data_IF_684970981358
#
_entry.id   IF_684970981358
#
_cell.length_a   1.000
_cell.length_b   1.000
_cell.length_c   1.000
_cell.angle_alpha   90.00
_cell.angle_beta   90.00
_cell.angle_gamma   90.00
#
_symmetry.space_group_name_H-M   'P 1'
#
loop_
_entity.id
_entity.type
_entity.pdbx_description
1 polymer ?
#
# COMPACT_ATOMS: atom_id res chain seq x y z
N UNK A 1 -7.49 -5.17 -14.30
CA UNK A 1 -7.70 -4.32 -13.10
C UNK A 1 -9.02 -4.99 -12.57
N UNK A 2 -8.90 -5.49 -11.19
CA UNK A 2 -10.25 -5.66 -10.48
C UNK A 2 -11.11 -5.13 -10.07
N UNK A 3 -12.71 -5.17 -10.51
CA UNK A 3 -13.11 -4.31 -9.93
C UNK A 3 -14.68 -5.02 -8.84
N UNK A 4 -15.44 -4.44 -8.22
CA UNK A 4 -16.46 -5.03 -7.76
C UNK A 4 -17.84 -3.97 -7.75
N UNK A 5 -18.81 -4.20 -7.44
CA UNK A 5 -20.00 -3.29 -7.94
C UNK A 5 -20.32 -2.47 -6.30
N UNK A 6 -20.79 -1.33 -6.41
CA UNK A 6 -20.66 -0.76 -5.43
C UNK A 6 -21.27 -1.42 -4.13
N UNK A 7 -22.28 -1.42 -4.47
CA UNK A 7 -23.04 -2.53 -3.61
C UNK A 7 -22.52 -3.19 -2.79
N UNK A 8 -21.47 -4.38 -3.34
CA UNK A 8 -20.62 -5.22 -2.64
C UNK A 8 -19.03 -4.67 -1.66
N UNK A 9 -19.02 -3.54 -2.14
CA UNK A 9 -18.21 -2.20 -1.33
C UNK A 9 -18.53 -1.69 -0.25
N UNK A 10 -20.21 -0.96 -0.53
CA UNK A 10 -20.33 0.08 0.42
C UNK A 10 -21.79 -0.39 0.56
N UNK A 11 -23.07 -1.43 0.09
CA UNK A 11 -24.19 -1.20 0.34
C UNK A 11 -25.20 -0.55 -0.48
N UNK A 12 -24.09 0.54 -1.75
CA UNK A 12 -25.34 1.51 -2.04
C UNK A 12 -25.46 1.00 -3.28
N UNK A 13 -27.45 0.93 -3.51
CA UNK A 13 -27.79 0.30 -4.63
C UNK A 13 -27.50 1.19 -6.30
N UNK A 14 -26.23 1.53 -6.39
CA UNK A 14 -26.08 1.80 -7.92
C UNK A 14 -25.04 1.31 -8.81
N UNK A 15 -25.84 1.44 -10.08
CA UNK A 15 -25.14 0.32 -11.20
C UNK A 15 -23.97 1.33 -11.82
N UNK A 16 -22.46 0.56 -10.37
CA UNK A 16 -21.12 1.16 -10.50
C UNK A 16 -20.38 0.33 -10.13
N UNK A 17 -19.33 0.48 -10.65
CA UNK A 17 -18.47 -0.36 -10.22
C UNK A 17 -17.02 0.20 -9.32
N UNK A 18 -16.34 -0.35 -8.62
CA UNK A 18 -15.15 0.39 -7.90
C UNK A 18 -14.40 -0.32 -7.93
N UNK A 19 -12.84 -0.05 -8.10
CA UNK A 19 -11.41 -0.64 -8.44
C UNK A 19 -11.00 -1.33 -6.90
N UNK A 20 -10.98 -2.62 -6.69
CA UNK A 20 -11.22 -3.69 -5.65
C UNK A 20 -9.07 -3.72 -5.89
N UNK A 21 -9.00 -3.14 -4.60
CA UNK A 21 -7.74 -3.19 -3.92
C UNK A 21 -7.26 -3.16 -2.45
N UNK A 22 -7.16 -4.23 -1.83
CA UNK A 22 -7.17 -3.94 -0.59
C UNK A 22 -6.04 -2.93 0.43
N UNK A 23 -5.00 -3.63 -0.06
CA UNK A 23 -3.73 -3.09 0.03
C UNK A 23 -3.10 -2.10 -0.21
N UNK A 24 -3.57 -2.05 -1.55
CA UNK A 24 -2.23 -0.93 -2.55
C UNK A 24 -3.00 0.52 -1.66
N UNK A 25 -1.89 1.50 -1.36
CA UNK A 25 -1.53 2.69 -0.99
C UNK A 25 -1.59 3.53 -2.29
N UNK A 26 -1.60 2.84 -3.42
CA UNK A 26 -1.37 3.16 -4.83
C UNK A 26 -2.12 2.68 -5.73
N UNK A 27 -3.61 2.34 -6.32
CA UNK A 27 -4.45 1.53 -7.27
C UNK A 27 -4.36 2.10 -8.27
N UNK A 28 -3.43 2.67 -9.00
CA UNK A 28 -3.45 3.10 -10.28
C UNK A 28 -3.38 2.11 -11.03
N UNK A 29 -4.76 1.95 -12.27
CA UNK A 29 -4.42 0.78 -13.08
C UNK A 29 -3.16 0.60 -13.89
N UNK A 30 -2.63 -0.69 -14.53
CA UNK A 30 -1.51 -0.61 -14.57
C UNK A 30 -1.81 -0.95 -16.64
N UNK A 31 -1.54 -0.06 -17.48
CA UNK A 31 -2.12 0.41 -18.68
C UNK A 31 -1.25 0.08 -19.39
N UNK A 32 -1.15 -0.74 -20.57
CA UNK A 32 0.06 -0.86 -22.01
C UNK A 32 0.29 0.49 -22.03
N UNK A 33 1.57 1.00 -22.24
CA UNK A 33 2.39 2.33 -22.17
C UNK A 33 2.07 2.71 -23.49
N UNK A 34 2.03 1.39 -24.69
CA UNK A 34 1.88 1.86 -26.07
C UNK A 34 0.48 2.12 -26.55
N UNK A 35 -0.57 1.36 -25.83
CA UNK A 35 -2.17 1.90 -25.88
C UNK A 35 -2.80 2.05 -24.78
N UNK A 36 -2.50 2.73 -23.97
CA UNK A 36 -2.93 3.48 -22.86
C UNK A 36 -4.14 3.73 -23.05
N UNK A 37 -4.45 4.94 -24.22
CA UNK A 37 -5.57 5.04 -24.27
C UNK A 37 -6.88 4.53 -24.61
N UNK A 38 -6.30 3.26 -25.83
CA UNK A 38 -7.24 2.17 -26.28
C UNK A 38 -7.60 1.01 -25.06
N UNK A 39 -6.78 1.16 -24.31
CA UNK A 39 -6.82 0.19 -22.63
C UNK A 39 -7.57 0.79 -21.74
N UNK A 40 -7.58 1.93 -21.67
CA UNK A 40 -8.95 3.11 -20.94
C UNK A 40 -9.78 2.81 -21.72
N UNK A 41 -10.41 2.87 -22.96
CA UNK A 41 -11.56 3.37 -23.37
C UNK A 41 -12.28 1.49 -23.54
N UNK A 42 -11.67 0.88 -23.58
CA UNK A 42 -12.24 -0.74 -23.43
C UNK A 42 -12.50 -1.04 -22.16
N UNK A 43 -11.59 -0.69 -21.33
CA UNK A 43 -12.17 -0.78 -19.83
C UNK A 43 -13.61 -0.05 -19.37
N UNK A 44 -13.64 0.73 -19.81
CA UNK A 44 -14.93 1.90 -20.01
C UNK A 44 -16.09 1.19 -20.85
N UNK A 45 -15.49 1.29 -21.71
CA UNK A 45 -16.69 0.36 -22.77
C UNK A 45 -17.12 -1.02 -22.05
N UNK A 46 -15.87 -2.06 -21.23
CA UNK A 46 -16.63 -3.02 -20.95
C UNK A 46 -17.42 -3.10 -19.55
N UNK A 47 -16.97 -1.83 -18.88
CA UNK A 47 -18.02 -1.87 -17.72
C UNK A 47 -19.46 -1.41 -17.94
N UNK A 48 -19.91 -0.55 -19.12
CA UNK A 48 -20.71 -0.40 -19.74
C UNK A 48 -21.73 -1.34 -20.20
N UNK A 49 -20.61 -2.49 -21.17
CA UNK A 49 -21.58 -3.84 -21.41
C UNK A 49 -22.16 -4.41 -20.71
N UNK A 50 -21.84 -4.05 -19.00
CA UNK A 50 -22.11 -5.23 -18.02
C UNK A 50 -23.44 -4.13 -17.29
N UNK A 51 -23.42 -3.36 -18.19
CA UNK A 51 -24.90 -2.19 -17.48
C UNK A 51 -24.32 -1.17 -15.91
N UNK A 52 -23.27 -1.09 -16.03
CA UNK A 52 -22.57 -0.10 -15.32
C UNK A 52 -22.56 1.20 -15.46
N UNK A 53 -23.14 2.15 -15.03
CA UNK A 53 -23.04 3.49 -15.58
C UNK A 53 -22.14 4.41 -14.80
N UNK A 54 -20.90 3.85 -13.98
CA UNK A 54 -19.80 4.61 -13.21
C UNK A 54 -19.01 3.71 -13.16
N UNK A 55 -17.25 4.23 -13.35
CA UNK A 55 -16.64 3.32 -12.48
C UNK A 55 -15.39 4.46 -11.60
N UNK A 56 -15.78 3.87 -10.21
CA UNK A 56 -14.64 4.56 -9.47
C UNK A 56 -13.47 4.33 -9.05
N UNK A 57 -12.45 4.56 -9.41
CA UNK A 57 -11.44 4.73 -9.28
C UNK A 57 -10.88 4.76 -8.03
N UNK A 58 -10.27 4.07 -6.95
CA UNK A 58 -9.67 4.42 -5.62
C UNK A 58 -8.16 4.81 -6.03
N UNK A 59 -7.73 5.96 -5.12
CA UNK A 59 -6.21 6.03 -4.45
C UNK A 59 -5.38 6.17 -6.14
N UNK A 60 -5.91 6.78 -6.84
CA UNK A 60 -4.96 7.06 -8.37
C UNK A 60 -4.08 7.77 -8.25
N UNK A 61 -3.06 7.88 -9.01
CA UNK A 61 -2.24 9.40 -9.11
C UNK A 61 -2.75 10.03 -9.96
N UNK A 62 -3.69 11.45 -10.19
CA UNK A 62 -4.30 11.96 -10.44
C UNK A 62 -3.90 12.65 -11.80
N UNK A 63 -2.31 13.17 -11.69
CA UNK A 63 -1.54 13.98 -12.55
C UNK A 63 -0.95 12.37 -13.37
N UNK A 64 -0.83 11.21 -12.85
CA UNK A 64 -0.57 10.47 -13.57
C UNK A 64 -0.77 9.94 -15.47
N UNK A 65 0.09 9.41 -15.79
CA UNK A 65 0.06 8.95 -17.51
C UNK A 65 -1.21 7.69 -17.42
N UNK A 66 -1.68 7.12 -16.60
CA UNK A 66 -3.16 6.12 -16.68
C UNK A 66 -4.17 7.36 -16.50
N UNK A 67 -4.15 8.11 -15.49
CA UNK A 67 -5.30 8.77 -15.33
C UNK A 67 -5.55 9.78 -16.59
N UNK A 68 -4.28 10.34 -17.85
CA UNK A 68 -4.56 11.17 -18.67
C UNK A 68 -5.09 10.02 -19.69
N UNK A 69 -4.70 9.11 -19.86
CA UNK A 69 -5.78 8.14 -20.90
C UNK A 69 -7.01 8.18 -20.74
N UNK A 70 -7.25 7.41 -19.03
CA UNK A 70 -8.68 7.47 -18.91
C UNK A 70 -9.43 8.67 -19.24
N UNK A 71 -8.66 10.39 -19.28
CA UNK A 71 -9.63 10.95 -19.55
C UNK A 71 -9.62 11.67 -20.46
N UNK A 72 -8.44 11.24 -21.74
CA UNK A 72 -8.64 11.57 -23.10
C UNK A 72 -9.60 10.62 -23.80
N UNK A 73 -10.08 9.37 -22.94
CA UNK A 73 -10.61 8.03 -23.57
C UNK A 73 -12.05 8.91 -23.45
N UNK A 74 -12.89 9.40 -22.07
CA UNK A 74 -13.94 9.85 -21.49
C UNK A 74 -14.57 11.46 -22.71
N UNK A 75 -13.29 11.79 -22.74
CA UNK A 75 -13.60 13.24 -23.77
C UNK A 75 -13.74 13.30 -25.16
N UNK A 76 -12.94 11.96 -25.55
CA UNK A 76 -13.82 11.77 -26.91
C UNK A 76 -14.94 11.23 -26.52
N UNK A 77 -16.21 10.64 -25.74
CA UNK A 77 -16.81 10.61 -25.80
C UNK A 77 -17.80 11.56 -24.90
N UNK A 78 -17.45 12.59 -25.13
CA UNK A 78 -18.34 14.03 -24.41
C UNK A 78 -18.10 13.60 -22.85
N UNK A 79 -17.41 13.02 -22.50
CA UNK A 79 -17.51 12.56 -21.02
C UNK A 79 -16.59 13.41 -19.90
N UNK A 80 -16.76 13.89 -18.59
CA UNK A 80 -15.09 14.20 -18.00
C UNK A 80 -15.01 13.45 -17.01
N UNK A 81 -13.91 13.24 -16.11
CA UNK A 81 -13.82 12.48 -15.10
C UNK A 81 -14.37 13.56 -13.98
N UNK A 82 -14.75 12.58 -12.78
CA UNK A 82 -15.17 13.46 -11.54
C UNK A 82 -14.31 13.38 -10.44
N UNK A 83 -13.64 14.18 -9.89
CA UNK A 83 -12.70 13.83 -8.74
C UNK A 83 -13.79 13.78 -7.63
N UNK A 84 -14.03 12.58 -6.49
CA UNK A 84 -14.91 12.68 -4.84
C UNK A 84 -14.52 13.33 -4.57
N UNK A 85 -13.15 12.52 -4.19
CA UNK A 85 -11.97 12.87 -3.00
C UNK A 85 -10.39 13.49 -3.58
N UNK A 86 -9.72 14.18 -2.61
CA UNK A 86 -8.28 14.12 -3.19
C UNK A 86 -7.81 14.46 -1.81
N UNK A 87 -6.46 13.91 -2.00
CA UNK A 87 -5.40 14.00 -0.81
C UNK A 87 -4.00 13.91 -0.95
N UNK A 88 -3.11 14.73 -0.52
CA UNK A 88 -1.91 14.99 -0.86
C UNK A 88 -1.26 13.73 0.32
N UNK A 89 -0.47 12.48 -0.38
CA UNK A 89 0.66 11.49 0.49
C UNK A 89 2.03 12.28 0.84
N UNK A 90 2.45 12.22 2.12
CA UNK A 90 3.46 12.27 2.30
C UNK A 90 4.58 11.47 1.65
N UNK A 91 5.52 12.16 1.08
CA UNK A 91 6.77 11.46 0.61
C UNK A 91 7.90 11.63 1.05
N UNK A 92 8.56 10.87 1.23
CA UNK A 92 10.25 10.76 2.08
C UNK A 92 11.13 11.20 1.08
N UNK A 93 12.12 11.90 0.71
CA UNK A 93 13.40 12.63 -0.11
C UNK A 93 14.80 11.65 0.75
N UNK A 94 14.84 10.07 0.20
CA UNK A 94 16.02 9.57 0.73
C UNK A 94 17.09 9.81 0.15
N UNK A 95 17.19 10.57 -0.48
CA UNK A 95 18.27 11.18 -1.21
C UNK A 95 19.37 12.27 -0.37
N UNK A 96 18.46 12.68 0.97
CA UNK A 96 18.99 13.80 1.69
C UNK A 96 19.94 12.98 2.99
N UNK A 97 20.43 13.65 3.83
CA UNK A 97 21.00 13.10 4.95
C UNK A 97 19.71 12.54 6.62
N UNK A 98 19.69 11.63 6.64
CA UNK A 98 18.65 11.11 7.30
C UNK A 98 18.11 11.92 8.56
N UNK A 99 19.33 12.39 9.26
CA UNK A 99 19.49 12.79 10.60
C UNK A 99 18.98 14.95 10.32
N UNK A 100 18.81 15.20 9.36
CA UNK A 100 18.76 16.91 8.64
C UNK A 100 17.42 16.09 8.51
N UNK A 101 16.75 15.45 7.88
CA UNK A 101 15.50 15.48 7.00
C UNK A 101 14.45 15.04 8.82
N UNK A 102 15.55 13.99 9.48
CA UNK A 102 14.16 13.89 10.72
C UNK A 102 14.37 14.94 11.42
N UNK A 103 15.14 15.96 11.46
CA UNK A 103 15.25 17.22 12.02
C UNK A 103 13.85 18.10 11.30
N UNK A 104 14.35 17.97 10.40
CA UNK A 104 13.34 18.97 9.59
C UNK A 104 11.50 18.93 9.37
N UNK A 105 11.72 17.33 9.42
CA UNK A 105 10.27 17.05 9.17
C UNK A 105 9.62 16.23 10.53
N UNK A 106 10.36 16.76 11.95
CA UNK A 106 9.79 15.98 13.21
C UNK A 106 10.02 17.23 14.31
N UNK A 107 11.00 18.25 14.19
CA UNK A 107 11.55 18.98 15.11
C UNK A 107 12.02 18.82 16.60
N UNK A 108 12.90 19.43 17.21
CA UNK A 108 13.80 18.91 18.11
C UNK A 108 12.91 18.09 19.34
N UNK A 109 12.01 18.39 19.10
CA UNK A 109 10.44 18.24 20.25
C UNK A 109 10.85 17.18 20.49
N UNK A 110 10.02 16.74 19.31
CA UNK A 110 9.67 15.56 18.56
C UNK A 110 10.92 13.97 18.59
N UNK A 111 12.30 14.41 18.35
CA UNK A 111 13.35 14.15 17.88
C UNK A 111 13.47 13.49 19.52
N UNK A 112 13.41 14.35 20.59
CA UNK A 112 14.19 14.30 22.08
C UNK A 112 13.05 13.51 23.04
N UNK A 113 11.91 13.16 22.40
CA UNK A 113 10.44 12.11 22.94
C UNK A 113 11.06 11.00 22.14
N UNK A 114 10.95 10.46 21.04
CA UNK A 114 11.54 9.53 20.15
C UNK A 114 13.03 9.11 21.02
N UNK A 115 13.97 9.73 20.94
CA UNK A 115 15.04 8.96 21.82
C UNK A 115 15.01 8.55 23.19
N UNK A 116 14.15 9.60 24.03
CA UNK A 116 13.79 9.24 25.36
C UNK A 116 12.68 7.45 25.12
N UNK A 117 11.62 7.65 24.29
CA UNK A 117 11.16 6.01 23.72
C UNK A 117 12.01 5.10 23.78
N UNK A 118 13.27 5.17 22.65
CA UNK A 118 14.09 4.18 21.95
C UNK A 118 14.93 3.89 23.50
N UNK A 119 15.48 4.93 24.78
CA UNK A 119 15.87 4.63 26.12
C UNK A 119 15.28 3.72 27.02
N UNK A 120 13.81 4.05 26.99
CA UNK A 120 12.43 3.27 27.43
C UNK A 120 12.98 1.90 27.41
N UNK A 121 12.36 1.45 25.52
CA UNK A 121 12.79 0.23 25.30
C UNK A 121 14.01 0.03 25.37
N UNK A 122 15.40 0.23 25.25
CA UNK A 122 16.50 -0.30 26.27
C UNK A 122 16.10 -1.14 27.56
N UNK A 123 16.10 -0.25 28.66
CA UNK A 123 15.22 -1.19 29.72
C UNK A 123 14.83 -1.87 29.96
N UNK A 124 14.05 -2.53 28.03
CA UNK A 124 13.95 -3.96 28.41
C UNK A 124 14.77 -5.02 27.75
N UNK A 125 16.20 -4.65 27.70
CA UNK A 125 16.75 -5.33 26.43
C UNK A 125 17.53 -4.42 25.46
N UNK A 126 18.55 -4.87 24.93
CA UNK A 126 19.37 -4.55 24.23
C UNK A 126 18.02 -4.21 22.35
N UNK A 127 18.24 -2.70 22.23
CA UNK A 127 17.41 -2.22 21.17
C UNK A 127 18.10 -2.95 19.67
N UNK A 128 17.45 -3.54 18.73
CA UNK A 128 18.23 -3.96 17.13
C UNK A 128 17.41 -4.03 16.03
N UNK A 129 17.70 -3.43 15.12
CA UNK A 129 17.02 -3.61 13.51
C UNK A 129 17.59 -4.51 13.00
N UNK A 130 16.91 -5.55 12.63
CA UNK A 130 17.21 -6.49 11.83
C UNK A 130 16.21 -6.12 10.27
N UNK A 131 17.07 -6.46 9.15
CA UNK A 131 16.40 -6.09 7.72
C UNK A 131 16.82 -7.59 6.84
N UNK A 132 15.56 -8.43 6.51
CA UNK A 132 14.99 -9.31 5.93
C UNK A 132 15.24 -9.09 4.88
N UNK A 133 16.17 -9.83 3.69
CA UNK A 133 16.53 -9.61 2.55
C UNK A 133 16.55 -10.72 1.12
N UNK A 134 17.00 -11.82 2.10
CA UNK A 134 16.86 -12.66 1.11
C UNK A 134 15.35 -13.67 1.00
N UNK A 135 14.71 -14.20 0.08
CA UNK A 135 13.80 -14.58 0.50
C UNK A 135 13.42 -15.80 0.99
N UNK A 136 14.66 -16.25 1.72
CA UNK A 136 14.20 -17.21 3.21
C UNK A 136 14.16 -16.19 4.22
N UNK A 137 15.02 -15.43 4.17
CA UNK A 137 14.65 -14.60 5.68
C UNK A 137 13.64 -13.42 5.58
N UNK A 138 12.90 -13.37 4.67
CA UNK A 138 11.63 -12.41 4.52
C UNK A 138 10.69 -13.44 4.35
N UNK A 139 10.79 -14.45 4.27
CA UNK A 139 9.54 -15.92 4.57
C UNK A 139 9.61 -15.87 6.12
N UNK A 140 10.65 -15.88 6.97
CA UNK A 140 10.91 -15.97 8.20
C UNK A 140 10.47 -14.99 9.07
N UNK A 141 10.80 -13.41 8.80
CA UNK A 141 10.20 -12.33 8.98
C UNK A 141 8.82 -11.59 9.01
N UNK A 142 8.33 -12.54 7.97
CA UNK A 142 6.90 -12.29 7.45
C UNK A 142 5.69 -13.43 9.09
N UNK A 143 6.16 -14.32 9.40
CA UNK A 143 5.80 -14.86 10.16
C UNK A 143 5.50 -13.88 11.61
N UNK A 144 6.82 -13.64 12.06
CA UNK A 144 7.14 -12.67 13.12
C UNK A 144 5.87 -11.30 12.65
N UNK A 145 6.06 -10.85 11.67
CA UNK A 145 5.18 -9.58 11.08
C UNK A 145 3.78 -10.06 11.71
N UNK A 146 3.60 -11.38 11.26
CA UNK A 146 1.69 -11.61 11.18
C UNK A 146 1.64 -12.14 12.25
N UNK A 147 2.50 -12.61 13.47
CA UNK A 147 2.23 -12.60 14.56
C UNK A 147 2.40 -11.57 15.59
N UNK A 148 2.78 -10.78 15.06
CA UNK A 148 2.73 -9.15 16.02
C UNK A 148 1.88 -8.48 15.37
N UNK A 149 1.10 -8.61 14.35
CA UNK A 149 -0.49 -8.28 13.88
C UNK A 149 -1.47 -8.72 14.64
N UNK A 150 -1.31 -10.16 14.60
CA UNK A 150 -2.40 -10.90 15.47
C UNK A 150 -2.47 -10.99 16.79
N UNK A 151 -1.11 -9.78 17.70
CA UNK A 151 -1.40 -9.75 18.99
C UNK A 151 -1.73 -8.72 19.60
N UNK A 152 -1.67 -7.45 18.49
CA UNK A 152 -2.08 -6.26 18.47
C UNK A 152 -3.66 -5.90 18.68
N UNK A 153 -3.55 -4.64 18.17
CA UNK A 153 -4.99 -3.92 18.31
C UNK A 153 -6.23 -4.44 17.05
N UNK A 154 -5.39 -4.92 16.23
CA UNK A 154 -6.26 -5.24 14.72
C UNK A 154 -6.52 -6.27 15.19
N UNK A 155 -6.26 -7.58 15.96
CA UNK A 155 -6.72 -8.54 16.35
C UNK A 155 -8.00 -8.27 16.78
N UNK A 156 -7.99 -7.21 17.75
CA UNK A 156 -9.17 -7.17 19.15
C UNK A 156 -10.08 -6.58 17.86
N UNK A 157 -10.08 -5.88 16.85
CA UNK A 157 -11.12 -5.11 15.35
C UNK A 157 -11.17 -6.28 14.31
N UNK A 158 -10.81 -7.38 14.32
CA UNK A 158 -10.99 -8.19 13.13
C UNK A 158 -10.48 -7.84 12.28
N UNK A 159 -9.43 -7.19 12.13
CA UNK A 159 -8.59 -6.49 10.88
C UNK A 159 -6.97 -7.21 10.49
N UNK A 160 -7.02 -7.93 11.27
CA UNK A 160 -5.42 -8.56 11.37
C UNK A 160 -5.19 -9.70 10.05
N UNK A 161 -4.45 -9.26 9.26
CA UNK A 161 -4.15 -10.33 8.09
C UNK A 161 -4.24 -11.88 8.64
N UNK A 162 -3.85 -12.49 9.53
CA UNK A 162 -3.54 -13.56 10.16
C UNK A 162 -4.84 -13.95 10.74
N UNK A 163 -6.54 -13.05 10.43
CA UNK A 163 -7.83 -13.66 10.93
C UNK A 163 -8.65 -14.25 9.42
N UNK A 164 -7.38 -14.26 8.08
CA UNK A 164 -8.23 -14.14 6.90
C UNK A 164 -7.36 -14.98 5.58
N UNK A 165 -7.94 -16.24 5.79
CA UNK A 165 -6.91 -17.10 5.30
C UNK A 165 -6.27 -16.23 3.74
N UNK A 166 -7.36 -15.88 3.13
CA UNK A 166 -6.92 -15.10 1.93
C UNK A 166 -5.55 -14.37 1.94
N UNK A 167 -5.98 -13.41 2.88
CA UNK A 167 -5.18 -12.29 3.10
C UNK A 167 -3.68 -13.01 3.42
N UNK A 168 -3.34 -13.82 4.36
CA UNK A 168 -2.50 -14.68 4.57
C UNK A 168 -1.69 -15.33 3.13
N UNK A 169 -2.84 -15.98 2.43
CA UNK A 169 -2.01 -16.57 1.51
C UNK A 169 -2.12 -15.49 0.61
N UNK A 170 -2.12 -14.48 0.09
CA UNK A 170 -2.16 -13.09 -0.85
C UNK A 170 -0.42 -12.45 -0.19
N UNK A 171 -0.56 -12.00 1.11
CA UNK A 171 0.74 -11.55 1.41
C UNK A 171 2.07 -12.51 1.12
N UNK A 172 1.73 -13.84 1.64
CA UNK A 172 3.44 -14.83 1.76
C UNK A 172 3.48 -15.23 -0.26
N UNK A 173 2.75 -14.67 -0.68
CA UNK A 173 2.81 -15.52 -2.05
C UNK A 173 4.09 -13.97 -2.51
N UNK A 174 2.80 -12.32 -2.35
CA UNK A 174 3.08 -11.65 -2.98
C UNK A 174 4.49 -10.71 -2.39
N UNK A 175 4.91 -10.89 -0.93
CA UNK A 175 6.16 -10.80 -0.32
C UNK A 175 7.45 -12.09 -1.14
N UNK A 176 6.88 -13.17 -1.13
CA UNK A 176 8.05 -14.17 -1.78
C UNK A 176 8.35 -13.37 -2.95
N UNK A 177 7.38 -13.22 -3.80
CA UNK A 177 7.33 -12.82 -5.30
C UNK A 177 8.20 -11.50 -5.30
N UNK A 178 8.06 -10.71 -4.53
CA UNK A 178 8.96 -9.49 -4.86
C UNK A 178 10.21 -9.79 -3.92
N UNK A 179 10.58 -10.67 -2.98
CA UNK A 179 12.07 -10.76 -2.47
C UNK A 179 12.58 -11.68 -3.68
N UNK A 180 12.30 -12.52 -4.22
CA UNK A 180 13.53 -12.95 -5.28
C UNK A 180 13.98 -11.83 -6.56
N UNK A 181 12.80 -10.66 -6.51
CA UNK A 181 13.20 -9.55 -7.53
C UNK A 181 13.89 -8.85 -6.53
N UNK A 182 14.08 -8.63 -5.30
CA UNK A 182 14.81 -7.62 -4.44
C UNK A 182 13.85 -6.38 -4.26
N UNK A 183 12.43 -6.32 -3.95
CA UNK A 183 11.55 -5.43 -4.44
C UNK A 183 11.02 -5.38 -2.56
N UNK A 184 11.50 -6.83 -1.62
CA UNK A 184 10.60 -6.79 -0.16
C UNK A 184 12.00 -7.09 0.67
N UNK A 185 11.89 -6.33 1.55
CA UNK A 185 12.62 -6.36 2.73
C UNK A 185 11.36 -6.60 3.50
N UNK A 186 11.64 -7.22 4.89
CA UNK A 186 10.94 -6.75 6.42
C UNK A 186 12.19 -6.13 7.33
N UNK A 187 11.50 -5.02 8.15
CA UNK A 187 12.15 -4.30 9.25
C UNK A 187 11.96 -5.10 10.37
N UNK A 188 12.69 -5.71 11.05
CA UNK A 188 12.49 -6.00 12.36
C UNK A 188 12.61 -5.01 13.67
N UNK A 189 12.10 -4.31 14.41
CA UNK A 189 12.87 -4.22 15.86
C UNK A 189 12.57 -5.22 16.57
N UNK A 190 13.67 -5.21 17.48
CA UNK A 190 13.75 -6.13 18.62
C UNK A 190 14.22 -5.38 19.90
N UNK A 191 13.81 -6.01 21.40
CA UNK A 191 14.13 -5.35 22.46
C UNK A 191 14.43 -6.67 23.13
N UNK A 192 15.93 -7.00 23.28
CA UNK A 192 16.38 -8.41 24.27
C UNK A 192 16.09 -8.87 23.50
N UNK A 193 15.96 -9.32 22.36
CA UNK A 193 16.10 -10.72 21.26
C UNK A 193 14.65 -10.69 21.01
N UNK A 194 13.50 -10.09 21.32
CA UNK A 194 12.11 -10.25 21.72
C UNK A 194 11.94 -9.38 19.93
N UNK A 195 11.07 -10.22 19.44
CA UNK A 195 10.72 -8.76 18.25
C UNK A 195 9.46 -8.33 18.81
N UNK A 196 9.59 -6.80 18.68
CA UNK A 196 8.18 -5.77 19.41
C UNK A 196 7.67 -5.17 18.02
N UNK A 197 8.56 -4.99 16.99
CA UNK A 197 7.50 -4.32 15.74
C UNK A 197 8.05 -4.73 14.60
N UNK A 198 7.55 -4.45 13.28
CA UNK A 198 7.87 -5.04 11.95
C UNK A 198 7.08 -4.60 10.95
N UNK A 199 7.78 -3.92 10.24
CA UNK A 199 7.23 -3.45 8.82
C UNK A 199 7.84 -4.03 7.29
N UNK A 200 6.77 -4.50 6.36
CA UNK A 200 7.16 -4.70 5.32
C UNK A 200 7.43 -3.58 4.13
N UNK A 201 8.44 -3.92 3.87
CA UNK A 201 9.06 -2.32 2.84
C UNK A 201 9.13 -2.99 1.71
N UNK A 202 8.54 -2.16 0.74
CA UNK A 202 8.61 -2.80 -0.98
C UNK A 202 9.04 -1.60 -1.26
N UNK A 203 9.44 -2.01 -2.92
CA UNK A 203 10.67 -1.31 -3.52
C UNK A 203 10.32 -1.07 -4.81
N UNK A 204 10.35 -0.24 -5.54
CA UNK A 204 10.19 0.04 -7.32
C UNK A 204 11.17 0.71 -7.80
N UNK A 205 12.17 0.37 -8.34
CA UNK A 205 13.39 1.02 -8.84
C UNK A 205 13.77 1.67 -7.72
N UNK A 206 14.10 2.90 -7.50
CA UNK A 206 14.80 3.92 -6.68
C UNK A 206 13.73 5.02 -5.56
N UNK A 207 12.40 3.79 -5.39
CA UNK A 207 11.21 4.58 -4.97
C UNK A 207 11.00 2.91 -3.79
#
# INVERSE_FOLDING_TARGET
MPVISIWQAYRIPLPALVSADPYGTLCTPLLDRSKAEAAAAALLHKARAFGQHALILRNVALDGAAMKAFTAALERDGLTPQTLQAHARACLDATRDADDLLRDALGAKKLKELRRQRNRLADHGDVSFEVARTSKDVAAALETFLGLEASGWKARRGTALAQHDGDVTFVRRATAALAERGQCEIVTLRAGGTPVAAAIVLRHQDR
#
